data_IF_287390806949
#
_entry.id   IF_287390806949
#
_cell.length_a   1.000
_cell.length_b   1.000
_cell.length_c   1.000
_cell.angle_alpha   90.00
_cell.angle_beta   90.00
_cell.angle_gamma   90.00
#
_symmetry.space_group_name_H-M   'P 1'
#
loop_
_entity.id
_entity.type
_entity.pdbx_description
1 polymer ?
#
# COMPACT_ATOMS: atom_id res chain seq x y z
N UNK A 1 7.87 13.68 -13.61
CA UNK A 1 8.25 14.51 -13.16
C UNK A 1 6.80 14.93 -11.82
N UNK A 2 5.81 15.67 -12.44
CA UNK A 2 4.49 16.01 -11.79
C UNK A 2 4.02 14.35 -11.13
N UNK A 3 4.14 13.46 -11.57
CA UNK A 3 4.06 11.94 -11.24
C UNK A 3 4.72 11.90 -9.82
N UNK A 4 6.11 11.95 -10.01
CA UNK A 4 7.53 11.98 -9.12
C UNK A 4 6.82 13.02 -7.85
N UNK A 5 6.30 14.20 -7.92
CA UNK A 5 6.27 14.85 -7.44
C UNK A 5 5.05 15.04 -6.42
N UNK A 6 4.01 14.84 -7.10
CA UNK A 6 2.64 14.15 -6.26
C UNK A 6 3.76 12.98 -5.70
N UNK A 7 4.28 11.47 -6.09
CA UNK A 7 4.49 10.80 -4.74
C UNK A 7 5.27 11.06 -4.03
N UNK A 8 6.18 12.51 -4.03
CA UNK A 8 7.04 12.58 -2.61
C UNK A 8 5.90 13.46 -1.83
N UNK A 9 5.09 14.26 -2.38
CA UNK A 9 4.21 14.85 -1.06
C UNK A 9 3.13 13.73 -0.77
N UNK A 10 2.91 12.68 -0.96
CA UNK A 10 2.28 11.81 -0.45
C UNK A 10 2.83 10.98 0.56
N UNK A 11 4.47 10.32 0.33
CA UNK A 11 4.91 10.01 1.17
C UNK A 11 5.62 11.26 2.32
N UNK A 12 5.32 12.25 2.60
CA UNK A 12 5.51 13.38 3.39
C UNK A 12 4.05 13.34 4.10
N UNK A 13 2.74 13.24 3.39
CA UNK A 13 2.22 13.24 3.88
C UNK A 13 1.49 11.62 5.11
N UNK A 14 2.14 11.20 4.12
CA UNK A 14 2.13 9.35 4.62
C UNK A 14 2.58 9.60 6.57
N UNK A 15 4.15 10.44 6.57
CA UNK A 15 5.08 10.53 7.49
C UNK A 15 4.66 11.35 8.48
N UNK A 16 3.90 12.31 8.08
CA UNK A 16 2.89 13.08 9.25
C UNK A 16 2.04 12.66 9.63
N UNK A 17 1.30 11.86 8.75
CA UNK A 17 0.34 11.36 9.68
C UNK A 17 0.51 9.91 10.25
N UNK A 18 1.50 9.22 10.25
CA UNK A 18 1.82 8.31 10.98
C UNK A 18 3.02 9.11 12.29
N UNK A 19 3.81 10.00 12.03
CA UNK A 19 3.57 10.72 13.38
C UNK A 19 2.73 11.39 13.96
N UNK A 20 1.64 12.08 13.97
CA UNK A 20 0.37 12.46 14.18
C UNK A 20 0.00 10.98 15.16
N UNK A 21 -0.41 10.10 14.49
CA UNK A 21 -0.82 8.86 15.07
C UNK A 21 0.01 8.69 16.44
N UNK A 22 1.47 8.15 16.11
CA UNK A 22 2.09 8.11 17.41
C UNK A 22 2.22 9.23 18.63
N UNK A 23 1.91 9.97 18.38
CA UNK A 23 1.69 11.37 19.47
C UNK A 23 0.16 11.15 20.23
N UNK A 24 -0.80 11.03 19.04
CA UNK A 24 -1.88 11.08 19.62
C UNK A 24 -2.13 9.59 20.92
N UNK A 25 -1.03 8.27 20.51
CA UNK A 25 -1.58 7.30 21.03
C UNK A 25 -0.53 7.61 22.41
N UNK A 26 0.41 8.15 22.40
CA UNK A 26 1.54 8.46 23.84
C UNK A 26 0.45 9.32 24.35
N UNK A 27 -0.11 10.45 24.11
CA UNK A 27 -0.92 11.28 24.93
C UNK A 27 -2.11 10.17 25.35
N UNK A 28 -2.96 9.21 24.77
CA UNK A 28 -3.74 8.49 25.66
C UNK A 28 -2.93 7.63 26.42
N UNK A 29 -1.65 7.91 26.80
CA UNK A 29 -1.02 6.33 27.31
C UNK A 29 -1.28 4.98 26.94
N UNK A 30 -1.26 5.27 25.87
CA UNK A 30 -1.19 3.96 24.85
C UNK A 30 0.09 3.39 24.30
N UNK A 31 0.79 2.30 24.32
CA UNK A 31 2.00 2.16 23.55
C UNK A 31 1.45 1.84 22.54
N UNK A 32 2.20 2.59 21.60
CA UNK A 32 2.25 1.98 19.70
C UNK A 32 2.45 1.02 19.40
N UNK A 33 2.25 0.07 19.25
CA UNK A 33 2.61 -1.28 19.28
C UNK A 33 2.10 -1.99 17.86
N UNK A 34 3.70 -2.24 17.57
CA UNK A 34 4.14 -3.07 16.27
C UNK A 34 3.17 -4.52 16.38
N UNK A 35 2.18 -4.77 15.13
CA UNK A 35 1.94 -6.23 15.67
C UNK A 35 2.97 -6.76 15.06
N UNK A 36 3.10 -8.25 15.64
CA UNK A 36 4.16 -8.81 15.63
C UNK A 36 3.87 -9.71 14.43
N UNK A 37 4.12 -10.53 14.15
CA UNK A 37 4.11 -11.67 12.77
C UNK A 37 3.97 -10.92 11.41
N UNK A 38 3.99 -12.08 10.26
CA UNK A 38 3.97 -11.88 9.33
C UNK A 38 2.90 -10.96 8.20
N UNK A 39 3.26 -10.41 7.25
CA UNK A 39 2.24 -10.29 6.41
C UNK A 39 1.27 -10.94 5.69
N UNK A 40 -0.19 -10.91 5.41
CA UNK A 40 -0.61 -12.01 4.48
C UNK A 40 -0.74 -11.55 2.95
N UNK A 41 -0.66 -11.74 1.85
CA UNK A 41 -0.73 -11.42 0.84
C UNK A 41 -2.01 -10.29 0.47
N UNK A 42 -1.86 -9.33 -0.08
CA UNK A 42 -3.21 -8.14 0.27
C UNK A 42 -4.67 -8.42 -1.27
N UNK A 43 -4.01 -9.30 -1.87
CA UNK A 43 -5.09 -9.98 -3.28
C UNK A 43 -5.01 -11.53 -3.34
N UNK A 44 -6.28 -11.81 -4.21
CA UNK A 44 -6.14 -13.18 -4.30
C UNK A 44 -5.05 -13.48 -5.11
N UNK A 45 -5.14 -12.29 -6.53
CA UNK A 45 -4.18 -12.69 -7.03
C UNK A 45 -2.70 -12.90 -7.15
N UNK A 46 -2.14 -13.75 -7.58
CA UNK A 46 0.06 -14.12 -7.23
C UNK A 46 0.45 -13.56 -8.43
N UNK A 47 0.33 -13.13 -9.00
CA UNK A 47 0.62 -12.58 -10.85
C UNK A 47 1.13 -11.03 -10.27
N UNK A 48 2.93 -11.51 -10.55
CA UNK A 48 3.54 -10.01 -10.38
C UNK A 48 3.97 -10.01 -11.58
N UNK A 49 3.49 -8.35 -11.57
CA UNK A 49 3.59 -7.99 -13.32
C UNK A 49 5.11 -6.78 -13.47
N UNK A 50 5.29 -6.36 -11.90
CA UNK A 50 6.72 -5.21 -11.37
C UNK A 50 6.57 -5.45 -9.92
N UNK A 51 8.04 -5.15 -9.95
CA UNK A 51 8.42 -5.38 -8.80
C UNK A 51 9.48 -3.98 -7.99
N UNK A 52 9.77 -4.04 -6.54
CA UNK A 52 10.47 -2.56 -6.48
C UNK A 52 11.78 -2.36 -6.90
N UNK A 53 12.24 -1.50 -7.04
CA UNK A 53 13.49 -1.01 -7.73
C UNK A 53 13.20 -0.41 -8.51
N UNK A 54 14.89 -0.20 -9.45
CA UNK A 54 15.23 0.35 -10.79
C UNK A 54 14.44 -0.34 -11.88
N UNK A 55 13.91 -0.24 -12.47
CA UNK A 55 12.94 -0.51 -14.27
C UNK A 55 12.74 0.61 -15.15
N UNK A 56 12.61 -0.59 -16.19
CA UNK A 56 12.22 0.47 -17.96
C UNK A 56 10.74 1.10 -17.54
N UNK A 57 10.67 2.05 -18.11
CA UNK A 57 9.08 2.47 -17.18
C UNK A 57 8.06 1.70 -18.18
N UNK A 58 7.05 1.21 -17.60
CA UNK A 58 6.58 -0.21 -18.94
C UNK A 58 5.62 0.85 -19.68
N UNK A 59 5.78 0.61 -20.87
CA UNK A 59 5.19 1.65 -21.63
C UNK A 59 5.03 3.14 -21.62
N UNK A 60 6.13 3.34 -21.80
CA UNK A 60 6.43 4.77 -20.89
C UNK A 60 5.77 5.18 -19.91
N UNK A 61 5.00 4.49 -19.51
CA UNK A 61 3.77 4.99 -18.09
C UNK A 61 4.40 4.48 -16.90
N UNK A 62 4.27 5.40 -15.58
CA UNK A 62 5.16 5.05 -13.98
C UNK A 62 6.51 5.51 -13.80
N UNK A 63 6.90 5.70 -12.64
CA UNK A 63 8.43 5.62 -12.60
C UNK A 63 9.02 4.53 -12.90
N UNK A 64 10.60 5.29 -13.39
CA UNK A 64 11.44 3.90 -13.40
C UNK A 64 12.20 3.64 -12.07
N UNK A 65 11.99 3.90 -10.88
CA UNK A 65 12.27 3.99 -9.93
C UNK A 65 11.21 3.34 -9.07
N UNK A 66 10.74 2.31 -9.02
CA UNK A 66 9.15 1.86 -8.91
C UNK A 66 9.12 1.63 -6.96
N UNK A 67 8.21 2.13 -6.82
CA UNK A 67 8.18 2.14 -4.97
C UNK A 67 7.25 0.82 -4.54
N UNK A 68 6.69 0.27 -5.27
CA UNK A 68 6.02 -1.20 -4.67
C UNK A 68 5.72 -1.94 -5.62
N UNK A 69 5.17 -2.94 -5.37
CA UNK A 69 5.17 -4.25 -6.17
C UNK A 69 3.49 -4.03 -6.87
N UNK A 70 3.49 -4.81 -8.20
CA UNK A 70 2.26 -4.16 -9.16
C UNK A 70 1.70 -5.41 -9.26
N UNK A 71 0.56 -6.04 -9.08
CA UNK A 71 -0.20 -7.32 -9.01
C UNK A 71 -1.08 -7.06 -9.98
N UNK A 72 -0.82 -8.01 -11.33
CA UNK A 72 -2.13 -8.00 -11.98
C UNK A 72 -3.08 -9.23 -11.83
N UNK A 73 -4.15 -9.29 -12.78
CA UNK A 73 -5.03 -10.59 -12.90
C UNK A 73 -5.90 -10.52 -12.17
N UNK A 74 -6.22 -8.82 -11.63
CA UNK A 74 -7.14 -8.32 -10.39
C UNK A 74 -8.29 -8.16 -10.84
N UNK A 75 -8.37 -7.41 -11.83
CA UNK A 75 -9.67 -7.28 -12.53
C UNK A 75 -10.40 -5.76 -12.27
N UNK A 76 -11.42 -5.60 -12.24
CA UNK A 76 -12.18 -4.67 -11.12
C UNK A 76 -13.15 -5.05 -10.09
N UNK A 77 -12.93 -6.06 -9.41
CA UNK A 77 -13.73 -6.76 -8.60
C UNK A 77 -12.96 -7.50 -7.33
N UNK A 78 -11.59 -7.48 -7.73
CA UNK A 78 -11.05 -8.33 -6.46
C UNK A 78 -11.17 -7.47 -5.39
N UNK A 79 -11.15 -7.96 -4.28
CA UNK A 79 -11.19 -7.64 -2.58
C UNK A 79 -9.78 -7.77 -2.80
N UNK A 80 -9.45 -5.97 -2.03
CA UNK A 80 -8.13 -5.79 -1.44
C UNK A 80 -7.85 -5.94 0.03
N UNK A 81 -7.34 -6.61 0.88
CA UNK A 81 -7.31 -7.13 2.11
C UNK A 81 -6.20 -6.37 2.47
N UNK A 82 -6.31 -5.75 4.26
CA UNK A 82 -4.98 -5.48 4.68
C UNK A 82 -4.10 -6.24 5.15
N UNK A 83 -3.04 -6.54 4.32
CA UNK A 83 -1.57 -7.19 4.52
C UNK A 83 -1.89 -7.33 6.55
N UNK A 84 -1.88 -6.72 7.41
CA UNK A 84 -1.27 -7.06 8.56
C UNK A 84 -2.58 -5.84 9.17
N UNK A 85 -2.95 -6.45 10.65
CA UNK A 85 -3.64 -4.93 10.96
C UNK A 85 -3.30 -4.02 11.24
N UNK A 86 -3.95 -3.07 11.61
CA UNK A 86 -3.04 -1.89 12.15
C UNK A 86 -4.67 -0.92 12.15
N UNK A 87 -3.89 0.82 11.95
CA UNK A 87 -4.51 1.73 11.57
C UNK A 87 -5.03 2.33 10.39
N UNK A 88 -5.99 2.55 9.81
CA UNK A 88 -5.96 3.43 8.53
C UNK A 88 -5.45 4.62 8.79
N UNK A 89 -4.78 5.13 8.16
CA UNK A 89 -4.47 6.81 8.58
C UNK A 89 -4.19 7.57 7.03
N UNK A 90 -4.58 6.96 5.76
CA UNK A 90 -4.64 7.71 4.66
C UNK A 90 -5.83 7.17 4.30
N UNK A 91 -6.97 7.27 3.70
CA UNK A 91 -7.99 6.52 2.40
C UNK A 91 -8.53 7.74 1.43
N UNK A 92 -8.02 7.99 0.40
CA UNK A 92 -8.56 9.44 -0.14
C UNK A 92 -7.60 8.76 -1.88
N UNK A 93 -8.12 9.98 -2.85
CA UNK A 93 -7.63 9.55 -3.72
C UNK A 93 -6.70 10.96 -4.18
N UNK A 94 -5.72 10.23 -5.12
CA UNK A 94 -4.52 11.38 -5.80
C UNK A 94 -4.54 10.58 -7.25
N UNK A 95 -3.84 11.67 -7.75
CA UNK A 95 -4.02 11.83 -9.75
C UNK A 95 -2.81 10.88 -9.83
N UNK A 96 -1.37 10.43 -8.95
CA UNK A 96 -0.53 9.38 -9.05
C UNK A 96 -1.50 8.30 -8.76
N UNK A 97 -2.28 7.87 -6.98
CA UNK A 97 -2.23 6.38 -7.26
C UNK A 97 -3.46 6.10 -7.06
N UNK A 98 -4.26 7.12 -7.72
CA UNK A 98 -5.69 6.91 -7.60
C UNK A 98 -6.54 6.70 -6.23
N UNK A 99 -7.52 6.15 -6.16
CA UNK A 99 -8.16 5.74 -4.86
C UNK A 99 -7.27 4.78 -4.05
N UNK A 100 -6.54 5.56 -2.92
CA UNK A 100 -5.70 4.49 -2.06
C UNK A 100 -5.93 4.68 -0.72
N UNK A 101 -5.39 3.65 0.27
CA UNK A 101 -5.20 3.33 1.52
C UNK A 101 -3.90 3.26 2.01
N UNK A 102 -3.54 4.02 3.30
CA UNK A 102 -1.96 3.65 3.76
C UNK A 102 -2.69 2.98 5.17
N UNK A 103 -1.88 1.57 5.76
CA UNK A 103 -2.73 1.67 7.04
C UNK A 103 -0.90 1.80 7.92
N UNK A 104 -1.28 1.95 8.90
CA UNK A 104 -0.13 2.05 9.94
C UNK A 104 -0.20 1.07 10.99
N UNK A 105 0.96 -0.19 11.29
CA UNK A 105 0.82 -0.90 11.54
C UNK A 105 2.12 -1.30 12.86
N UNK A 106 2.59 0.09 12.74
CA UNK A 106 3.18 0.39 14.49
C UNK A 106 4.38 1.15 13.99
N UNK A 107 5.28 1.76 14.76
CA UNK A 107 5.93 2.83 14.63
C UNK A 107 7.48 2.55 13.45
N UNK A 108 7.20 3.33 12.31
CA UNK A 108 7.59 3.28 11.31
C UNK A 108 7.39 2.09 10.11
N UNK A 109 6.13 1.77 10.36
CA UNK A 109 5.77 0.62 9.41
C UNK A 109 4.29 0.56 8.97
N UNK A 110 4.16 0.76 7.64
CA UNK A 110 3.21 0.86 6.58
C UNK A 110 2.84 0.10 5.77
N UNK A 111 1.81 -0.14 4.92
CA UNK A 111 1.56 -0.52 3.71
C UNK A 111 0.54 0.03 3.04
N UNK A 112 0.63 0.25 1.61
CA UNK A 112 -0.31 1.31 0.78
C UNK A 112 -0.78 0.33 -0.18
N UNK A 113 -1.56 0.75 -0.64
CA UNK A 113 -2.88 0.25 -1.34
C UNK A 113 -3.58 0.69 -2.39
N UNK A 114 -3.12 0.82 -3.73
CA UNK A 114 -3.52 1.94 -4.80
C UNK A 114 -4.43 1.58 -6.17
N UNK A 115 -4.52 2.53 -6.73
CA UNK A 115 -5.72 2.15 -7.78
C UNK A 115 -7.03 1.25 -7.49
N UNK A 116 -7.19 1.66 -6.59
CA UNK A 116 -8.46 0.64 -6.49
C UNK A 116 -9.97 1.88 -6.79
N UNK A 117 -11.12 0.68 -7.61
CA UNK A 117 -12.12 1.68 -8.13
C UNK A 117 -13.02 1.83 -6.68
N UNK A 118 -13.01 1.51 -5.57
CA UNK A 118 -13.36 1.93 -4.31
C UNK A 118 -12.78 1.92 -3.28
N UNK A 119 -12.72 2.45 -2.26
CA UNK A 119 -12.23 2.74 -0.96
C UNK A 119 -13.25 1.77 0.20
N UNK A 120 -13.50 0.94 1.02
CA UNK A 120 -14.22 -0.03 1.76
C UNK A 120 -13.87 0.69 3.72
N UNK A 121 -13.18 1.35 3.91
CA UNK A 121 -12.70 2.25 4.92
C UNK A 121 -12.22 3.39 5.02
N UNK A 122 -12.49 4.08 6.09
CA UNK A 122 -11.95 5.38 6.39
C UNK A 122 -10.94 5.33 7.98
N UNK A 123 -10.19 7.12 7.40
CA UNK A 123 -9.24 7.07 8.41
C UNK A 123 -9.87 7.33 10.09
N UNK A 124 -8.58 6.37 10.72
CA UNK A 124 -8.92 5.99 12.03
C UNK A 124 -9.94 4.85 12.14
N UNK A 125 -9.97 3.91 11.17
CA UNK A 125 -10.57 2.85 11.36
C UNK A 125 -9.74 1.75 11.56
N UNK A 126 -9.74 0.77 12.69
CA UNK A 126 -9.00 -0.14 13.18
C UNK A 126 -9.35 -1.10 11.96
N UNK A 127 -8.42 -2.26 11.37
CA UNK A 127 -8.73 -3.18 10.89
C UNK A 127 -8.03 -4.33 10.28
N UNK A 128 -8.28 -5.08 10.64
CA UNK A 128 -7.86 -6.97 11.20
C UNK A 128 -7.31 -7.11 10.32
N UNK A 129 -6.17 -7.88 10.06
CA UNK A 129 -5.56 -8.99 8.92
C UNK A 129 -5.97 -9.91 8.22
N UNK A 130 -6.76 -9.73 6.64
CA UNK A 130 -7.08 -10.07 6.01
C UNK A 130 -8.35 -9.40 5.71
N UNK A 131 -8.71 -8.52 6.66
CA UNK A 131 -10.09 -7.77 6.27
C UNK A 131 -10.14 -6.90 4.96
N UNK A 132 -11.00 -7.03 4.25
CA UNK A 132 -11.34 -6.05 2.92
C UNK A 132 -11.43 -4.59 3.26
N UNK A 133 -10.72 -4.02 2.78
CA UNK A 133 -10.29 -2.44 2.75
C UNK A 133 -10.63 -1.75 1.29
N UNK A 134 -10.95 -2.55 0.31
CA UNK A 134 -11.18 -2.05 -0.54
C UNK A 134 -11.91 -3.23 -2.04
N UNK A 135 -11.83 -2.40 -3.38
CA UNK A 135 -11.62 -3.46 -4.64
C UNK A 135 -10.55 -2.95 -5.91
N UNK A 136 -9.91 -3.01 -6.54
CA UNK A 136 -9.43 -3.79 -7.20
C UNK A 136 -9.70 -2.64 -8.99
N UNK A 137 -9.08 -2.02 -9.40
CA UNK A 137 -9.34 -1.29 -10.34
C UNK A 137 -8.14 -0.68 -11.27
N UNK A 138 -8.37 0.61 -11.67
CA UNK A 138 -6.96 1.46 -12.33
C UNK A 138 -7.46 2.95 -12.37
N UNK A 139 -7.81 3.38 -11.09
CA UNK A 139 -7.85 4.60 -11.14
C UNK A 139 -6.31 5.17 -10.66
N UNK A 140 -6.44 6.39 -11.23
CA UNK A 140 -5.08 7.41 -10.88
C UNK A 140 -4.52 7.07 -12.48
N UNK A 141 -2.89 7.37 -12.48
CA UNK A 141 -1.84 6.91 -13.18
C UNK A 141 -1.61 4.97 -14.02
N UNK A 142 -2.83 5.21 -14.01
CA UNK A 142 -2.31 3.43 -14.46
C UNK A 142 -3.34 2.80 -15.96
N UNK A 143 -2.23 2.30 -16.50
CA UNK A 143 -2.63 1.64 -17.90
C UNK A 143 -3.61 0.21 -18.10
N UNK A 144 -4.66 0.01 -16.56
CA UNK A 144 -4.81 -1.47 -16.91
C UNK A 144 -5.21 -1.38 -15.41
N UNK A 145 -5.85 -2.73 -15.01
CA UNK A 145 -6.17 -2.91 -13.87
C UNK A 145 -4.92 -3.64 -13.17
N UNK A 146 -4.82 -3.39 -11.55
CA UNK A 146 -3.63 -3.45 -11.05
C UNK A 146 -3.80 -3.22 -9.71
N UNK A 147 -2.86 -4.27 -8.55
CA UNK A 147 -2.58 -3.80 -7.20
C UNK A 147 -1.57 -2.76 -7.01
N UNK A 148 -1.34 -2.21 -6.73
CA UNK A 148 0.22 -1.24 -6.54
C UNK A 148 0.30 -1.28 -4.95
N UNK A 149 0.79 -1.87 -4.38
CA UNK A 149 1.40 -2.96 -2.65
C UNK A 149 2.81 -2.02 -2.43
N UNK A 150 2.97 -0.93 -1.58
CA UNK A 150 4.30 -0.80 -0.98
C UNK A 150 3.50 -1.34 0.94
N UNK A 151 5.03 -1.71 0.87
CA UNK A 151 5.81 -1.92 2.35
C UNK A 151 6.71 -1.09 2.84
N UNK A 152 6.50 -0.24 3.73
CA UNK A 152 7.66 0.37 4.94
C UNK A 152 7.80 -0.23 6.25
N UNK A 153 9.33 -0.56 6.16
CA UNK A 153 9.24 -1.35 7.28
C UNK A 153 10.63 -0.40 8.31
N UNK A 154 10.00 -0.24 9.33
CA UNK A 154 11.34 0.46 10.24
C UNK A 154 11.77 2.21 9.63
N UNK A 155 11.14 2.65 8.78
CA UNK A 155 10.87 3.81 8.06
C UNK A 155 11.74 3.40 6.78
N UNK A 156 12.01 2.02 6.13
CA UNK A 156 12.53 1.61 4.84
C UNK A 156 11.71 0.81 4.32
N UNK A 157 11.22 1.56 2.74
CA UNK A 157 10.59 1.19 1.73
C UNK A 157 11.65 -0.51 1.63
N UNK A 158 10.59 -1.18 1.59
CA UNK A 158 11.07 -3.03 1.49
C UNK A 158 10.15 -3.06 0.25
N UNK A 159 11.16 -4.55 0.22
CA UNK A 159 10.34 -5.42 -1.32
C UNK A 159 9.57 -6.39 -0.45
N UNK A 160 8.00 -6.43 -0.94
CA UNK A 160 7.27 -7.15 -0.38
C UNK A 160 7.47 -9.20 -0.66
N UNK A 161 7.89 -8.81 -1.94
CA UNK A 161 8.70 -10.56 -2.18
C UNK A 161 9.46 -11.40 -1.67
N UNK A 162 10.27 -10.50 -0.51
CA UNK A 162 11.02 -11.30 0.23
C UNK A 162 10.50 -11.87 1.83
N UNK A 163 8.99 -11.64 1.84
CA UNK A 163 8.34 -12.04 3.07
C UNK A 163 7.41 -13.31 2.75
N UNK A 164 7.88 -14.27 3.61
CA UNK A 164 7.41 -15.41 3.70
C UNK A 164 5.84 -15.79 3.11
N UNK A 165 5.06 -14.79 2.99
CA UNK A 165 3.74 -14.88 2.58
C UNK A 165 4.06 -14.53 1.04
N UNK A 166 4.72 -13.98 0.27
CA UNK A 166 4.52 -13.44 -1.01
C UNK A 166 4.85 -14.30 -1.90
N UNK A 167 3.98 -14.30 -2.88
CA UNK A 167 4.42 -15.05 -4.53
C UNK A 167 5.68 -14.91 -5.00
N UNK A 168 6.15 -16.16 -5.55
CA UNK A 168 7.43 -15.65 -6.57
C UNK A 168 7.05 -14.79 -7.47
N UNK A 169 7.95 -13.72 -8.23
CA UNK A 169 7.65 -12.90 -9.28
C UNK A 169 7.16 -14.13 -10.05
N UNK A 170 6.29 -13.43 -10.81
CA UNK A 170 5.19 -13.76 -12.04
C UNK A 170 3.84 -14.60 -11.70
N UNK A 171 3.53 -15.91 -12.43
CA UNK A 171 1.88 -16.25 -11.74
C UNK A 171 2.71 -17.54 -11.04
N UNK A 172 1.95 -17.70 -9.96
CA UNK A 172 1.77 -18.97 -9.53
C UNK A 172 0.74 -20.20 -9.90
#
# INVERSE_FOLDING_TARGET
KELEAEERRIEQQVKRMQKKLEEQMAAEGKKYNTNPGGYIWPVDSRYITSTVGGRNSPGGVGSTNHKGTDIGRVGYTSPVYAAKAGTVIVARRSSSYGNYVVISHGTGNTTLYAHMSSIKVSVGTYVKQGQTIGITGSTGHSTGPHLHFEVVENNVRINPLSHGAAPKKGYL
#
